data_IF_562657018298
#
_entry.id   IF_562657018298
#
_cell.length_a   1.000
_cell.length_b   1.000
_cell.length_c   1.000
_cell.angle_alpha   90.00
_cell.angle_beta   90.00
_cell.angle_gamma   90.00
#
_symmetry.space_group_name_H-M   'P 1'
#
loop_
_entity.id
_entity.type
_entity.pdbx_description
1 polymer ?
#
# COMPACT_ATOMS: atom_id res chain seq x y z
N UNK A 1 -3.09 23.78 -14.08
CA UNK A 1 -2.14 22.61 -14.54
C UNK A 1 -2.38 21.42 -13.75
N UNK A 2 -2.92 20.05 -14.26
CA UNK A 2 -3.10 19.26 -14.03
C UNK A 2 -2.34 18.04 -12.77
N UNK A 3 -2.81 18.06 -11.32
CA UNK A 3 -2.67 18.10 -10.07
C UNK A 3 -2.96 16.98 -9.43
N UNK A 4 -2.59 16.01 -10.67
CA UNK A 4 -3.33 14.46 -9.83
C UNK A 4 -2.43 14.09 -8.68
N UNK A 5 -3.51 12.97 -8.10
CA UNK A 5 -2.63 12.57 -7.06
C UNK A 5 -2.67 10.92 -7.51
N UNK A 6 -1.33 10.90 -7.36
CA UNK A 6 -1.05 8.98 -7.70
C UNK A 6 -0.91 8.33 -6.16
N UNK A 7 -1.50 7.47 -5.83
CA UNK A 7 -2.33 6.43 -4.81
C UNK A 7 -1.23 5.39 -5.14
N UNK A 8 -0.34 4.61 -4.41
CA UNK A 8 0.02 3.63 -3.64
C UNK A 8 -1.35 2.86 -3.61
N UNK A 9 -1.50 1.60 -4.46
CA UNK A 9 -2.68 1.22 -4.44
C UNK A 9 -2.40 -0.72 -4.31
N UNK A 10 -3.39 -0.91 -3.16
CA UNK A 10 -2.92 -2.38 -2.77
C UNK A 10 -4.36 -3.17 -3.14
N UNK A 11 -5.52 -2.76 -3.79
CA UNK A 11 -6.70 -3.30 -4.13
C UNK A 11 -8.03 -3.67 -2.83
N UNK A 12 -7.33 -3.03 -1.43
CA UNK A 12 -7.94 -3.34 -0.50
C UNK A 12 -9.24 -2.07 -0.12
N UNK A 13 -10.09 -2.44 0.49
CA UNK A 13 -11.09 -1.50 1.09
C UNK A 13 -10.86 -0.03 0.91
N UNK A 14 -9.84 -0.46 2.38
CA UNK A 14 -9.78 1.41 2.64
C UNK A 14 -8.96 2.13 1.25
N UNK A 15 -8.25 1.64 0.89
CA UNK A 15 -7.39 2.42 -0.08
C UNK A 15 -8.68 2.26 -1.70
N UNK A 16 -8.60 1.50 -2.17
CA UNK A 16 -10.32 1.51 -3.08
C UNK A 16 -11.16 2.59 -3.02
N UNK A 17 -11.38 2.80 -1.87
CA UNK A 17 -12.43 3.65 -1.42
C UNK A 17 -12.11 5.30 -1.41
N UNK A 18 -10.45 5.28 -0.59
CA UNK A 18 -9.65 6.24 -0.76
C UNK A 18 -9.95 6.76 -2.30
N UNK A 19 -9.78 6.59 -3.36
CA UNK A 19 -9.52 6.68 -4.73
C UNK A 19 -10.76 8.09 -4.84
N UNK A 20 -11.85 7.31 -4.88
CA UNK A 20 -13.47 8.62 -4.85
C UNK A 20 -13.11 9.79 -3.57
N UNK A 21 -12.63 9.30 -2.27
CA UNK A 21 -12.75 10.23 -1.40
C UNK A 21 -11.53 11.19 -1.41
N UNK A 22 -10.13 10.84 -2.07
CA UNK A 22 -9.57 11.99 -2.51
C UNK A 22 -10.41 12.71 -3.53
N UNK A 23 -10.75 12.74 -4.92
CA UNK A 23 -11.32 12.89 -5.46
C UNK A 23 -12.20 14.05 -4.99
N UNK A 24 -13.31 13.67 -4.62
CA UNK A 24 -13.42 14.85 -3.69
C UNK A 24 -13.59 15.45 -2.54
N UNK A 25 -12.44 15.06 -2.27
CA UNK A 25 -11.56 16.11 -0.99
C UNK A 25 -10.71 17.22 -1.39
N UNK A 26 -10.56 16.92 -2.45
CA UNK A 26 -9.26 17.68 -3.26
C UNK A 26 -9.45 18.41 -5.20
N UNK A 27 -10.78 17.94 -5.24
CA UNK A 27 -11.14 18.44 -6.68
C UNK A 27 -9.86 17.50 -7.75
N UNK A 28 -9.39 16.83 -7.70
CA UNK A 28 -8.49 16.46 -8.49
C UNK A 28 -8.44 14.90 -8.76
N UNK A 29 -7.81 14.61 -10.22
CA UNK A 29 -7.72 13.28 -10.85
C UNK A 29 -7.14 12.33 -9.57
N UNK A 30 -7.23 11.42 -9.78
CA UNK A 30 -6.37 9.90 -9.03
C UNK A 30 -5.59 8.74 -10.06
N UNK A 31 -4.44 8.58 -9.81
CA UNK A 31 -4.03 7.71 -10.74
C UNK A 31 -3.18 6.51 -9.46
N UNK A 32 -4.50 5.25 -9.76
CA UNK A 32 -3.71 4.48 -8.86
C UNK A 32 -2.54 3.53 -9.57
N UNK A 33 -2.13 3.37 -8.56
CA UNK A 33 -0.32 2.29 -8.87
C UNK A 33 -0.31 1.24 -8.07
N UNK A 34 -0.64 -0.15 -8.32
CA UNK A 34 -0.75 -1.10 -7.79
C UNK A 34 1.04 -2.24 -8.68
N UNK A 35 1.70 -2.20 -7.87
CA UNK A 35 3.01 -3.04 -7.55
C UNK A 35 2.99 -4.77 -7.94
N UNK A 36 2.92 -5.25 -8.38
CA UNK A 36 3.24 -6.68 -8.40
C UNK A 36 4.83 -7.07 -7.68
N UNK A 37 4.49 -7.40 -6.55
CA UNK A 37 6.12 -8.04 -5.43
C UNK A 37 5.93 -9.38 -5.72
N UNK A 38 5.10 -10.55 -5.76
CA UNK A 38 4.69 -11.33 -5.50
C UNK A 38 3.43 -11.60 -4.31
N UNK A 39 2.78 -10.84 -4.28
CA UNK A 39 1.96 -10.99 -2.99
C UNK A 39 0.67 -12.34 -3.23
N UNK A 40 0.55 -12.48 -4.75
CA UNK A 40 -0.27 -13.27 -4.54
C UNK A 40 -1.82 -12.96 -4.61
N UNK A 41 -2.54 -13.74 -4.27
CA UNK A 41 -4.33 -13.25 -4.10
C UNK A 41 -4.96 -13.19 -5.31
N UNK A 42 -5.37 -12.07 -5.33
CA UNK A 42 -6.00 -11.82 -6.54
C UNK A 42 -5.26 -11.22 -7.85
N UNK A 43 -5.92 -11.65 -8.95
CA UNK A 43 -4.99 -10.81 -10.49
C UNK A 43 -5.02 -9.84 -10.29
N UNK A 44 -3.82 -9.71 -10.31
CA UNK A 44 -3.30 -7.70 -10.29
C UNK A 44 -4.46 -6.95 -11.80
N UNK A 45 -5.31 -7.45 -12.76
CA UNK A 45 -5.60 -7.18 -13.88
C UNK A 45 -6.95 -6.42 -12.89
N UNK A 46 -7.45 -7.71 -12.12
CA UNK A 46 -8.73 -7.68 -11.39
C UNK A 46 -8.69 -5.67 -10.17
N UNK A 47 -7.06 -6.64 -9.83
CA UNK A 47 -6.75 -4.79 -8.79
C UNK A 47 -7.25 -3.75 -9.81
N UNK A 48 -6.48 -3.65 -10.89
CA UNK A 48 -6.39 -2.14 -11.71
C UNK A 48 -8.39 -1.94 -12.21
N UNK A 49 -8.53 -3.18 -12.42
CA UNK A 49 -10.14 -3.11 -12.72
C UNK A 49 -10.78 -2.53 -11.83
N UNK A 50 -10.59 -2.46 -10.51
CA UNK A 50 -10.98 -2.16 -9.43
C UNK A 50 -11.08 -0.92 -8.86
N UNK A 51 -9.70 -0.44 -9.01
CA UNK A 51 -9.69 1.07 -9.43
C UNK A 51 -10.27 1.73 -10.49
N UNK A 52 -10.65 1.82 -11.69
CA UNK A 52 -11.64 2.22 -12.35
C UNK A 52 -12.59 2.37 -12.19
N UNK A 53 -13.40 1.02 -11.30
CA UNK A 53 -14.64 1.38 -11.08
C UNK A 53 -14.47 2.13 -9.99
N UNK A 54 -13.70 2.71 -8.92
CA UNK A 54 -13.98 3.15 -8.00
C UNK A 54 -13.29 4.38 -8.06
N UNK A 55 -13.11 4.93 -9.44
CA UNK A 55 -12.99 6.56 -9.92
C UNK A 55 -11.47 6.95 -10.34
N UNK A 56 -10.77 5.91 -10.28
CA UNK A 56 -9.64 6.32 -10.67
C UNK A 56 -9.43 6.84 -12.01
N UNK A 57 -8.86 8.02 -12.73
CA UNK A 57 -8.79 8.10 -13.77
C UNK A 57 -7.50 7.86 -15.09
N UNK A 58 -7.03 7.14 -14.00
CA UNK A 58 -5.52 5.55 -14.93
C UNK A 58 -5.53 4.71 -13.72
N UNK A 59 -5.57 3.49 -14.07
CA UNK A 59 -5.17 2.61 -13.01
C UNK A 59 -4.01 1.99 -13.64
N UNK A 60 -2.59 1.84 -12.85
CA UNK A 60 -1.18 1.19 -13.75
C UNK A 60 -0.99 0.34 -13.02
N UNK A 61 -0.42 -0.94 -13.45
CA UNK A 61 0.11 -1.98 -12.72
C UNK A 61 1.62 -2.47 -13.23
N UNK A 62 2.24 -2.76 -11.91
CA UNK A 62 3.95 -2.70 -12.30
C UNK A 62 4.56 -3.90 -11.92
N UNK A 63 4.85 -4.97 -12.97
CA UNK A 63 5.53 -6.22 -12.61
C UNK A 63 7.04 -5.67 -11.95
N UNK A 64 7.04 -5.70 -10.96
CA UNK A 64 8.55 -5.75 -10.24
C UNK A 64 9.16 -6.78 -9.39
N UNK A 65 8.86 -8.03 -9.62
CA UNK A 65 8.75 -8.86 -9.09
C UNK A 65 10.41 -9.32 -9.32
N UNK A 66 11.04 -9.53 -10.75
CA UNK A 66 12.85 -9.41 -10.88
C UNK A 66 13.48 -7.89 -9.96
N UNK A 67 13.17 -7.17 -10.49
CA UNK A 67 13.17 -5.34 -10.20
C UNK A 67 13.39 -5.73 -8.07
N UNK A 68 12.65 -6.10 -7.84
CA UNK A 68 12.62 -6.24 -6.03
C UNK A 68 13.67 -7.21 -5.66
N UNK A 69 13.77 -8.40 -6.25
CA UNK A 69 14.51 -9.67 -6.13
C UNK A 69 16.10 -9.06 -5.94
N UNK A 70 16.41 -8.22 -7.53
CA UNK A 70 17.90 -8.09 -7.70
C UNK A 70 18.01 -7.16 -7.53
N UNK A 71 17.63 -5.69 -7.29
CA UNK A 71 17.85 -4.34 -6.45
C UNK A 71 17.58 -4.24 -4.88
N UNK A 72 16.59 -5.33 -4.19
CA UNK A 72 16.60 -4.99 -2.73
C UNK A 72 16.72 -6.23 -2.16
N UNK A 73 16.23 -7.66 -2.67
CA UNK A 73 16.08 -8.76 -2.32
C UNK A 73 17.73 -8.88 -1.75
N UNK A 74 18.20 -9.07 -3.09
CA UNK A 74 20.03 -9.55 -3.42
C UNK A 74 21.04 -8.72 -2.12
N UNK A 75 20.37 -7.10 -2.21
CA UNK A 75 21.35 -6.06 -1.16
C UNK A 75 21.30 -6.87 0.15
N UNK A 76 20.03 -7.07 0.65
CA UNK A 76 20.13 -7.55 2.01
C UNK A 76 20.46 -8.75 2.40
N UNK A 77 20.46 -9.67 1.13
CA UNK A 77 21.46 -11.13 1.52
C UNK A 77 22.72 -10.72 1.42
N UNK A 78 23.53 -10.20 0.53
CA UNK A 78 25.16 -9.23 0.60
C UNK A 78 25.42 -8.98 2.23
N UNK A 79 24.25 -8.18 2.70
CA UNK A 79 24.29 -7.74 3.94
C UNK A 79 24.02 -8.73 5.40
N UNK A 80 23.71 -10.02 5.02
CA UNK A 80 23.15 -10.71 5.88
C UNK A 80 22.13 -10.14 6.92
N UNK A 81 21.28 -8.88 6.40
CA UNK A 81 20.43 -8.07 6.49
C UNK A 81 19.45 -8.84 8.24
N UNK A 82 19.66 -8.75 9.17
CA UNK A 82 18.51 -9.14 10.50
C UNK A 82 18.74 -7.97 11.15
N UNK A 83 17.17 -7.64 11.11
CA UNK A 83 16.99 -6.53 12.18
C UNK A 83 16.57 -7.30 13.18
N UNK A 84 16.91 -6.86 14.46
CA UNK A 84 17.32 -7.46 15.93
C UNK A 84 17.80 -9.39 15.96
N UNK A 85 18.69 -9.08 14.80
CA UNK A 85 19.23 -10.26 14.55
C UNK A 85 18.07 -11.28 14.49
N UNK A 86 17.23 -11.26 14.02
CA UNK A 86 15.94 -12.26 13.67
C UNK A 86 15.26 -12.04 12.55
N UNK A 87 14.71 -10.62 12.01
CA UNK A 87 13.88 -10.30 10.88
C UNK A 87 14.51 -10.25 9.78
N UNK A 88 14.50 -10.54 8.44
CA UNK A 88 14.81 -10.16 7.45
C UNK A 88 14.12 -8.82 6.75
N UNK A 89 14.19 -8.22 7.59
CA UNK A 89 13.31 -7.08 6.66
C UNK A 89 12.04 -7.22 5.59
N UNK A 90 11.27 -8.28 6.04
CA UNK A 90 10.01 -8.33 4.83
C UNK A 90 9.56 -7.38 4.51
N UNK A 91 8.95 -6.32 5.20
CA UNK A 91 7.93 -5.69 4.67
C UNK A 91 8.67 -4.11 4.53
N UNK A 92 9.79 -3.88 5.01
CA UNK A 92 11.08 -2.94 4.78
C UNK A 92 11.14 -2.78 3.81
N UNK A 93 11.79 -3.66 2.97
CA UNK A 93 12.88 -3.63 1.46
C UNK A 93 11.51 -3.16 0.28
N UNK A 94 10.52 -3.49 0.47
CA UNK A 94 9.61 -3.43 -0.92
C UNK A 94 9.10 -1.68 -0.88
N UNK A 95 9.28 -1.09 0.20
CA UNK A 95 9.12 0.18 0.71
C UNK A 95 9.68 1.35 -0.76
N UNK A 96 11.00 1.53 -0.60
CA UNK A 96 11.56 2.46 -1.65
C UNK A 96 11.77 1.76 -2.84
N UNK A 97 11.26 0.34 -3.35
CA UNK A 97 11.06 0.76 -4.55
C UNK A 97 9.51 0.77 -4.74
N UNK A 98 8.67 0.60 -4.08
CA UNK A 98 6.99 1.72 -4.09
C UNK A 98 7.04 2.88 -4.26
N UNK A 99 8.06 3.27 -3.35
CA UNK A 99 8.23 5.14 -3.61
C UNK A 99 8.88 5.26 -4.57
N UNK A 100 10.03 4.84 -5.19
CA UNK A 100 10.58 4.82 -6.59
C UNK A 100 9.20 4.78 -8.29
N UNK A 101 8.65 3.59 -8.12
CA UNK A 101 7.57 3.80 -8.76
C UNK A 101 6.23 5.04 -9.09
N UNK A 102 5.70 5.00 -7.82
CA UNK A 102 5.21 6.28 -7.13
C UNK A 102 5.48 7.58 -7.99
N UNK A 103 6.76 7.57 -7.58
CA UNK A 103 7.48 9.00 -8.03
C UNK A 103 7.92 8.80 -9.48
N UNK A 104 7.87 7.94 -10.29
CA UNK A 104 7.80 7.41 -11.69
C UNK A 104 6.79 8.21 -12.37
N UNK A 105 5.14 7.38 -12.13
CA UNK A 105 4.19 7.72 -12.24
C UNK A 105 3.92 8.99 -12.11
N UNK A 106 4.31 9.77 -10.74
CA UNK A 106 3.99 10.76 -10.82
C UNK A 106 4.64 11.72 -11.62
N UNK A 107 5.71 11.71 -12.11
CA UNK A 107 6.50 12.23 -13.31
C UNK A 107 5.52 11.97 -14.89
N UNK A 108 5.82 10.86 -15.16
CA UNK A 108 4.65 10.28 -16.46
C UNK A 108 3.18 11.06 -16.69
N UNK A 109 2.28 10.90 -15.40
CA UNK A 109 0.75 11.10 -15.23
C UNK A 109 0.82 12.22 -14.88
N UNK A 110 1.84 13.47 -14.76
CA UNK A 110 1.18 14.96 -14.23
C UNK A 110 0.90 14.84 -13.05
N UNK A 111 1.26 13.95 -11.56
CA UNK A 111 0.90 14.15 -10.69
C UNK A 111 2.02 15.16 -9.74
N UNK A 112 1.43 15.95 -8.93
CA UNK A 112 1.79 17.01 -7.82
C UNK A 112 1.65 16.47 -6.52
N UNK A 113 0.80 15.28 -6.32
CA UNK A 113 0.80 15.01 -5.09
C UNK A 113 0.50 13.37 -4.64
N UNK A 114 1.90 12.78 -4.10
CA UNK A 114 1.76 11.14 -4.13
C UNK A 114 1.58 10.98 -2.70
N UNK A 115 0.04 10.01 -2.10
CA UNK A 115 -0.75 9.50 -1.56
C UNK A 115 -0.08 7.81 -1.05
N UNK A 116 -0.52 7.75 0.14
CA UNK A 116 -0.48 6.41 0.83
C UNK A 116 -1.61 6.18 2.32
N UNK A 117 -1.48 5.02 2.46
CA UNK A 117 -2.65 4.16 3.51
C UNK A 117 -1.96 3.65 4.70
N UNK A 118 -0.25 3.95 4.74
CA UNK A 118 -0.03 4.07 5.95
C UNK A 118 -0.55 4.69 7.33
N UNK A 119 -0.70 3.99 8.42
CA UNK A 119 -1.01 4.62 10.17
C UNK A 119 -0.18 5.28 10.08
N UNK A 120 -0.53 6.57 11.25
CA UNK A 120 0.78 6.68 12.12
C UNK A 120 1.55 6.09 13.47
N UNK A 121 1.07 4.67 13.46
CA UNK A 121 1.96 4.06 14.33
C UNK A 121 2.76 3.48 13.47
N UNK A 122 2.32 3.00 12.69
CA UNK A 122 3.72 1.73 11.61
C UNK A 122 4.86 2.67 11.36
N UNK A 123 5.63 1.74 11.02
CA UNK A 123 6.57 1.97 10.43
C UNK A 123 7.33 2.73 8.83
N UNK A 124 5.69 2.22 8.44
CA UNK A 124 5.72 2.19 6.76
C UNK A 124 5.71 3.64 6.41
N UNK A 125 5.19 4.64 7.48
CA UNK A 125 4.80 5.53 6.73
C UNK A 125 6.31 6.69 6.94
N UNK A 126 6.87 6.38 7.87
CA UNK A 126 8.42 6.79 7.40
C UNK A 126 9.25 6.51 6.33
N UNK A 127 9.01 5.25 6.44
CA UNK A 127 9.68 4.80 4.96
C UNK A 127 9.30 4.99 3.56
N UNK A 128 8.17 5.21 3.90
CA UNK A 128 7.18 6.45 2.20
C UNK A 128 7.48 7.75 2.37
N UNK A 129 7.85 8.09 3.17
CA UNK A 129 7.89 9.93 3.30
C UNK A 129 9.15 10.32 3.09
N UNK A 130 10.16 9.81 4.39
CA UNK A 130 11.21 10.09 3.83
C UNK A 130 11.72 9.20 2.69
N UNK A 131 11.34 8.50 1.89
CA UNK A 131 11.50 8.18 0.24
C UNK A 131 11.28 9.40 -0.29
N UNK A 132 10.24 9.56 -0.32
CA UNK A 132 9.30 10.67 -0.98
C UNK A 132 10.19 11.88 -0.66
N UNK A 133 10.18 12.08 0.29
CA UNK A 133 10.94 13.47 0.75
C UNK A 133 12.58 13.76 -0.25
N UNK A 134 13.10 12.59 -0.34
CA UNK A 134 14.57 12.54 -0.64
C UNK A 134 14.96 12.11 -2.55
N UNK A 135 13.79 11.40 -3.28
CA UNK A 135 13.36 11.47 -4.42
C UNK A 135 12.28 12.34 -5.29
N UNK A 136 11.77 12.90 -4.73
CA UNK A 136 10.86 13.83 -5.21
C UNK A 136 10.09 14.94 -4.25
N UNK A 137 11.05 16.07 -3.24
CA UNK A 137 10.36 17.00 -2.57
C UNK A 137 9.70 17.72 -2.91
N UNK A 138 9.56 18.04 -4.01
CA UNK A 138 8.64 18.80 -4.77
C UNK A 138 7.37 18.52 -5.17
N UNK A 139 6.88 17.29 -4.50
CA UNK A 139 5.66 16.53 -4.23
C UNK A 139 4.84 16.52 -2.71
N UNK A 140 3.77 17.06 -3.08
CA UNK A 140 2.91 16.99 -1.47
C UNK A 140 2.68 15.64 -1.31
N UNK A 141 2.39 15.05 0.36
CA UNK A 141 2.33 14.08 0.48
C UNK A 141 1.14 13.61 1.02
N UNK A 142 0.09 13.13 0.75
CA UNK A 142 -0.99 12.76 1.50
C UNK A 142 -1.32 11.28 2.05
N UNK A 143 -1.54 11.39 3.58
CA UNK A 143 -1.82 10.56 4.32
C UNK A 143 -2.77 10.07 4.86
N UNK A 144 -4.20 10.05 4.30
CA UNK A 144 -5.80 9.82 4.58
C UNK A 144 -5.70 9.41 5.88
N UNK A 145 -5.19 7.97 6.28
CA UNK A 145 -5.39 7.34 7.36
C UNK A 145 -4.86 7.80 8.57
N UNK A 146 -3.81 8.77 8.84
CA UNK A 146 -3.06 9.10 9.82
C UNK A 146 -3.31 11.14 10.18
N UNK A 147 -3.72 11.21 9.09
CA UNK A 147 -3.73 13.12 8.97
C UNK A 147 -5.51 13.25 9.05
N UNK A 148 -6.44 12.02 7.93
CA UNK A 148 -7.91 12.40 7.97
C UNK A 148 -8.85 12.25 8.83
N UNK A 149 -8.33 11.24 9.64
CA UNK A 149 -8.79 10.23 10.30
C UNK A 149 -9.64 8.92 9.74
N UNK A 150 -9.00 8.65 7.86
CA UNK A 150 -10.04 7.93 7.62
C UNK A 150 -9.57 6.19 8.34
N UNK A 151 -10.63 6.29 8.12
CA UNK A 151 -10.61 4.24 8.83
C UNK A 151 -11.94 3.82 8.21
N UNK A 152 -11.87 2.54 7.97
CA UNK A 152 -12.49 0.84 7.32
C UNK A 152 -14.29 1.83 7.87
N UNK A 153 -14.54 1.90 8.75
CA UNK A 153 -16.23 2.61 9.29
C UNK A 153 -16.48 4.29 8.08
N UNK A 154 -15.54 4.63 8.07
CA UNK A 154 -15.74 5.93 7.23
C UNK A 154 -15.60 5.51 5.70
N UNK A 155 -14.73 4.59 5.21
CA UNK A 155 -14.72 4.03 4.43
C UNK A 155 -16.00 3.48 3.70
N UNK A 156 -16.30 2.53 4.53
CA UNK A 156 -17.81 1.71 4.69
C UNK A 156 -19.04 2.85 4.60
N UNK A 157 -18.48 3.89 5.28
CA UNK A 157 -20.03 4.48 5.33
C UNK A 157 -20.04 5.73 4.08
N UNK A 158 -18.75 5.99 3.51
CA UNK A 158 -18.35 6.17 2.36
C UNK A 158 -18.85 5.54 1.35
N UNK A 159 -18.42 4.97 0.83
CA UNK A 159 -18.86 3.34 -0.15
C UNK A 159 -20.39 3.61 -0.38
N UNK A 160 -21.37 3.28 0.43
CA UNK A 160 -22.47 3.34 0.94
C UNK A 160 -22.85 4.64 0.43
N UNK A 161 -22.98 5.54 0.80
CA UNK A 161 -23.32 7.02 0.71
C UNK A 161 -22.90 7.28 -0.72
N UNK A 162 -21.96 7.11 -1.57
CA UNK A 162 -21.66 7.53 -2.47
C UNK A 162 -21.88 6.25 -3.70
N UNK A 163 -22.43 4.94 -3.95
CA UNK A 163 -22.78 3.67 -4.64
C UNK A 163 -21.33 3.69 -4.90
N UNK A 164 -19.92 3.46 -4.40
CA UNK A 164 -19.25 2.81 -4.86
C UNK A 164 -19.07 1.39 -5.24
N UNK A 165 -18.86 0.62 -5.92
CA UNK A 165 -18.92 -0.83 -6.26
C UNK A 165 -17.71 -1.04 -5.92
N UNK A 166 -17.84 -1.80 -4.40
CA UNK A 166 -16.66 -2.31 -3.98
C UNK A 166 -17.15 -3.73 -2.78
N UNK A 167 -16.52 -4.63 -2.38
CA UNK A 167 -17.00 -5.43 -1.65
C UNK A 167 -16.41 -5.11 -0.43
N UNK A 168 -17.62 -4.71 0.32
CA UNK A 168 -17.39 -4.83 2.26
C UNK A 168 -17.12 -6.27 2.73
N UNK A 169 -16.44 -6.99 2.44
CA UNK A 169 -16.25 -8.01 3.10
C UNK A 169 -15.97 -7.91 4.71
N UNK A 170 -16.25 -9.00 5.72
CA UNK A 170 -15.92 -9.10 7.08
C UNK A 170 -14.38 -9.52 7.52
N UNK A 171 -14.35 -8.49 8.29
CA UNK A 171 -12.71 -8.20 8.38
C UNK A 171 -12.21 -9.72 9.05
N UNK A 172 -11.37 -9.61 8.10
CA UNK A 172 -10.44 -10.69 8.27
C UNK A 172 -9.51 -10.27 9.66
N UNK A 173 -9.47 -11.56 10.86
CA UNK A 173 -8.88 -10.97 12.02
C UNK A 173 -7.25 -10.56 12.21
N UNK A 174 -6.27 -11.22 11.02
CA UNK A 174 -5.25 -11.07 10.51
C UNK A 174 -4.71 -9.53 9.75
N UNK A 175 -4.20 -8.98 10.13
CA UNK A 175 -3.28 -7.92 9.35
C UNK A 175 -2.57 -8.37 8.70
N UNK A 176 -2.67 -8.67 7.21
CA UNK A 176 -0.95 -9.31 6.40
C UNK A 176 -0.73 -8.64 5.70
N UNK A 177 0.62 -7.86 5.46
CA UNK A 177 1.57 -7.56 4.58
C UNK A 177 2.08 -9.12 3.91
N UNK A 178 2.43 -9.33 2.63
CA UNK A 178 3.43 -10.50 2.01
C UNK A 178 3.31 -10.12 0.69
N UNK A 179 4.51 -10.33 0.50
CA UNK A 179 5.25 -10.38 -0.90
C UNK A 179 5.74 -11.33 -1.35
N UNK A 180 6.85 -11.94 -2.43
CA UNK A 180 7.79 -12.88 -2.57
C UNK A 180 8.82 -13.29 -1.45
N UNK A 181 9.18 -12.04 -0.95
CA UNK A 181 10.39 -12.07 -0.09
C UNK A 181 9.98 -12.60 1.58
N UNK A 182 8.69 -11.99 1.62
CA UNK A 182 7.64 -12.98 3.03
C UNK A 182 6.66 -12.78 3.60
N UNK A 183 6.09 -12.78 4.74
CA UNK A 183 5.20 -12.40 5.06
C UNK A 183 5.45 -11.92 6.34
N UNK A 184 4.32 -11.21 7.05
CA UNK A 184 3.73 -10.73 8.21
C UNK A 184 2.68 -10.24 8.64
N UNK A 185 1.98 -11.03 9.69
CA UNK A 185 0.93 -11.29 10.35
C UNK A 185 1.16 -10.54 11.58
N UNK A 186 0.05 -9.40 11.89
CA UNK A 186 -0.72 -8.59 13.00
C UNK A 186 -1.95 -9.22 13.11
N UNK A 187 -2.33 -9.86 14.42
CA UNK A 187 -3.62 -10.15 15.24
C UNK A 187 -3.85 -9.60 16.38
N UNK A 188 -4.98 -9.07 16.72
CA UNK A 188 -5.10 -8.84 18.21
C UNK A 188 -4.89 -9.95 19.26
N UNK A 189 -5.29 -11.16 18.74
CA UNK A 189 -4.58 -12.29 19.48
C UNK A 189 -3.38 -12.18 20.63
N UNK A 190 -2.76 -12.02 19.47
CA UNK A 190 -0.54 -12.14 19.84
C UNK A 190 -0.38 -10.88 19.96
N UNK A 191 -0.81 -9.72 19.90
CA UNK A 191 -0.97 -8.39 20.69
C UNK A 191 -0.45 -8.88 21.80
N UNK A 192 -0.79 -10.02 22.98
CA UNK A 192 -0.87 -10.59 23.94
C UNK A 192 1.07 -11.63 24.01
N UNK A 193 1.38 -10.88 24.81
CA UNK A 193 2.76 -11.61 24.60
C UNK A 193 2.86 -12.99 25.52
N UNK A 194 1.86 -13.78 26.16
CA UNK A 194 2.36 -14.69 26.37
C UNK A 194 1.26 -15.81 25.70
N UNK A 195 0.24 -15.06 24.58
CA UNK A 195 -0.65 -16.21 23.35
C UNK A 195 0.51 -16.24 22.49
N UNK A 196 1.02 -17.66 22.11
CA UNK A 196 1.13 -18.68 21.55
C UNK A 196 0.51 -18.34 20.03
N UNK A 197 1.48 -18.49 19.02
CA UNK A 197 0.84 -18.23 17.52
C UNK A 197 0.02 -19.83 17.19
N UNK A 198 -1.50 -19.79 16.41
CA UNK A 198 -1.81 -20.67 16.14
C UNK A 198 -1.97 -21.20 14.87
N UNK A 199 -1.96 -22.18 14.46
CA UNK A 199 -1.77 -23.18 13.11
C UNK A 199 -2.38 -21.32 11.99
N UNK A 200 -3.55 -21.16 12.12
CA UNK A 200 -4.21 -20.15 11.32
C UNK A 200 -3.57 -18.84 11.30
N UNK A 201 -2.33 -18.34 11.44
CA UNK A 201 -1.74 -17.43 11.41
C UNK A 201 -0.64 -17.48 10.18
N UNK A 202 -0.37 -19.08 10.18
CA UNK A 202 0.36 -19.79 8.95
C UNK A 202 -0.24 -19.18 7.45
N UNK A 203 0.63 -19.53 6.30
CA UNK A 203 0.61 -19.22 5.26
C UNK A 203 1.41 -20.42 4.54
N UNK A 204 2.55 -19.20 4.09
CA UNK A 204 3.97 -20.10 3.40
C UNK A 204 4.64 -21.45 3.84
N UNK A 205 4.44 -21.28 5.33
CA UNK A 205 5.14 -22.65 6.52
C UNK A 205 4.27 -22.61 7.34
#
# INVERSE_FOLDING_TARGET
MSERVILAYSGGLDTSVAISWIGKETGREVVAVAIDLGQGGEDMDVVRQRALDCGAVEAVVVDARDEFAEEYCLPAIQSNALYMDRYPLVSALSRPLIVKHLVTAARDHGGGIVAHGCTGKGNDQVRFEVGFASLAPDLEVLAPVRDYAWTREKAIAFAEQNAIPINVSKRSPFSVDQNVWGRAVETGFLEHLWNAPTKDVYDYT
#
